data_IF_411131966053
#
_entry.id   IF_411131966053
#
_cell.length_a   1.000
_cell.length_b   1.000
_cell.length_c   1.000
_cell.angle_alpha   90.00
_cell.angle_beta   90.00
_cell.angle_gamma   90.00
#
_symmetry.space_group_name_H-M   'P 1'
#
loop_
_entity.id
_entity.type
_entity.pdbx_description
1 polymer ?
#
# COMPACT_ATOMS: atom_id res chain seq x y z
N UNK A 1 27.14 -7.76 45.72
CA UNK A 1 26.46 -8.24 44.59
C UNK A 1 24.99 -8.26 44.72
N UNK A 2 24.44 -7.21 43.66
CA UNK A 2 23.94 -8.08 42.20
C UNK A 2 22.57 -8.19 42.10
N UNK A 3 21.92 -6.34 41.89
CA UNK A 3 21.58 -6.18 40.47
C UNK A 3 20.59 -7.47 39.86
N UNK A 4 19.09 -7.01 40.38
CA UNK A 4 18.14 -8.24 39.37
C UNK A 4 16.64 -6.64 39.47
N UNK A 5 17.38 -5.68 39.10
CA UNK A 5 16.74 -4.63 38.66
C UNK A 5 16.65 -4.76 37.12
N UNK A 6 15.85 -5.21 35.98
CA UNK A 6 15.60 -5.03 34.87
C UNK A 6 15.16 -6.31 34.46
N UNK A 7 14.16 -6.52 33.85
CA UNK A 7 13.36 -6.80 32.66
C UNK A 7 12.22 -7.60 32.76
N UNK A 8 11.24 -5.93 32.77
CA UNK A 8 10.09 -6.04 32.09
C UNK A 8 10.05 -4.80 31.38
N UNK A 9 10.47 -4.96 29.96
CA UNK A 9 10.22 -3.34 28.90
C UNK A 9 8.81 -3.61 29.03
N UNK A 10 9.00 -1.78 29.29
CA UNK A 10 6.93 -1.69 29.41
C UNK A 10 6.80 -1.42 28.46
N UNK A 11 5.68 -1.73 28.17
CA UNK A 11 4.87 -1.23 26.79
C UNK A 11 4.45 0.15 27.01
N UNK A 12 4.64 0.78 28.36
CA UNK A 12 5.08 1.86 28.42
C UNK A 12 5.74 3.22 27.93
N UNK A 13 6.73 2.60 27.06
CA UNK A 13 7.28 3.99 26.25
C UNK A 13 6.92 4.57 25.39
N UNK A 14 6.08 3.86 24.14
CA UNK A 14 5.58 4.37 23.04
C UNK A 14 4.86 6.08 23.42
N UNK A 15 4.69 5.91 24.24
CA UNK A 15 4.00 7.61 24.77
C UNK A 15 4.80 8.83 25.41
N UNK A 16 6.10 7.77 25.61
CA UNK A 16 7.29 9.02 26.11
C UNK A 16 7.59 9.62 25.29
N UNK A 17 7.42 9.51 23.61
CA UNK A 17 8.22 10.12 22.84
C UNK A 17 7.31 11.38 22.70
N UNK A 18 6.49 11.88 23.34
CA UNK A 18 5.03 12.76 22.88
C UNK A 18 5.16 13.99 24.26
N UNK A 19 6.13 13.16 25.15
CA UNK A 19 6.87 14.06 26.48
C UNK A 19 8.01 14.62 26.43
N UNK A 20 8.93 13.54 25.50
CA UNK A 20 10.30 14.12 25.44
C UNK A 20 10.77 14.82 24.73
N UNK A 21 11.00 16.05 25.31
CA UNK A 21 11.40 17.54 24.69
C UNK A 21 12.63 17.14 23.50
N UNK A 22 13.91 16.31 23.70
CA UNK A 22 14.66 15.95 21.74
C UNK A 22 13.80 14.92 20.99
N UNK A 23 12.98 14.32 21.65
CA UNK A 23 11.74 13.14 20.49
C UNK A 23 11.32 14.40 20.13
N UNK A 24 10.74 15.56 20.72
CA UNK A 24 9.51 16.95 20.04
C UNK A 24 10.31 17.41 18.87
N UNK A 25 11.61 17.94 19.18
CA UNK A 25 12.24 18.26 18.35
C UNK A 25 12.52 17.58 16.98
N UNK A 26 12.85 15.94 16.97
CA UNK A 26 13.25 15.48 16.14
C UNK A 26 11.51 15.25 15.49
N UNK A 27 10.30 14.84 15.77
CA UNK A 27 9.31 14.62 15.34
C UNK A 27 8.98 15.93 14.56
N UNK A 28 8.66 17.48 15.28
CA UNK A 28 8.79 17.95 14.35
C UNK A 28 9.59 18.64 13.12
N UNK A 29 10.97 17.91 13.21
CA UNK A 29 11.55 18.27 12.38
C UNK A 29 11.20 17.17 10.93
N UNK A 30 10.75 15.81 11.09
CA UNK A 30 10.58 15.10 10.09
C UNK A 30 9.32 15.56 9.74
N UNK A 31 8.29 14.86 10.83
CA UNK A 31 6.47 15.08 10.82
C UNK A 31 6.18 15.97 10.97
N UNK A 32 6.70 17.26 11.18
CA UNK A 32 5.60 18.36 11.19
C UNK A 32 6.17 19.69 10.83
N UNK A 33 6.80 19.39 9.40
CA UNK A 33 8.25 20.27 9.06
C UNK A 33 6.91 21.59 8.62
N UNK A 34 7.42 22.96 8.78
CA UNK A 34 7.08 24.30 8.71
C UNK A 34 5.51 24.70 9.35
N UNK A 35 5.37 23.84 10.21
CA UNK A 35 3.95 24.31 11.68
C UNK A 35 4.77 24.90 12.46
N UNK A 36 3.65 25.93 12.37
CA UNK A 36 3.82 26.83 13.41
C UNK A 36 3.45 26.63 14.60
N UNK A 37 4.03 26.97 16.26
CA UNK A 37 4.20 26.42 17.55
C UNK A 37 2.35 25.90 17.84
N UNK A 38 1.49 26.17 17.73
CA UNK A 38 0.17 25.77 17.76
C UNK A 38 -0.19 24.89 16.95
N UNK A 39 -0.12 24.70 15.57
CA UNK A 39 -0.54 23.80 15.14
C UNK A 39 0.71 22.23 14.93
N UNK A 40 1.60 22.39 15.62
CA UNK A 40 2.52 21.23 16.26
C UNK A 40 2.05 21.13 17.49
N UNK A 41 1.20 21.79 18.25
CA UNK A 41 1.20 20.99 19.45
C UNK A 41 -0.16 20.55 19.59
N UNK A 42 -1.32 21.27 18.43
CA UNK A 42 -2.68 20.42 18.33
C UNK A 42 -1.70 19.07 17.59
N UNK A 43 -1.06 18.82 17.13
CA UNK A 43 -0.75 17.44 16.71
C UNK A 43 0.26 16.38 17.55
N UNK A 44 0.68 17.57 18.87
CA UNK A 44 1.52 16.60 19.77
C UNK A 44 0.24 16.24 20.88
N UNK A 45 -0.53 16.67 20.79
CA UNK A 45 -2.18 16.44 21.89
C UNK A 45 -2.88 15.19 20.79
N UNK A 46 -2.94 15.29 19.66
CA UNK A 46 -3.61 14.30 18.82
C UNK A 46 -2.71 13.24 18.92
N UNK A 47 -1.48 13.26 19.05
CA UNK A 47 -0.58 11.57 19.16
C UNK A 47 -0.47 11.25 20.57
N UNK A 48 -0.37 11.69 21.28
CA UNK A 48 -1.68 11.24 22.95
C UNK A 48 -2.28 10.91 22.79
N UNK A 49 -3.35 11.40 22.71
CA UNK A 49 -5.13 11.22 22.63
C UNK A 49 -5.25 10.00 21.81
N UNK A 50 -4.20 9.94 20.50
CA UNK A 50 -4.49 8.69 19.68
C UNK A 50 -3.94 7.89 20.16
N UNK A 51 -2.69 7.39 20.74
CA UNK A 51 -1.73 7.04 21.20
C UNK A 51 -0.88 6.04 19.98
N UNK A 52 -0.64 6.78 19.07
CA UNK A 52 -0.23 7.14 17.54
C UNK A 52 1.03 7.24 17.64
N UNK A 53 2.14 6.45 16.90
CA UNK A 53 3.72 7.16 16.82
C UNK A 53 3.75 7.06 15.13
N UNK A 54 4.50 7.99 15.28
CA UNK A 54 4.95 8.66 13.96
C UNK A 54 5.90 8.30 13.00
N UNK A 55 6.84 7.75 14.06
CA UNK A 55 7.91 6.47 13.15
C UNK A 55 7.50 5.52 12.87
N UNK A 56 6.47 4.85 12.88
CA UNK A 56 5.48 4.18 12.63
C UNK A 56 4.52 4.65 11.57
N UNK A 57 4.35 5.84 11.45
CA UNK A 57 3.73 6.14 10.05
C UNK A 57 1.88 6.24 10.50
N UNK A 58 1.86 5.92 11.87
CA UNK A 58 0.58 6.51 11.99
C UNK A 58 0.17 7.53 12.13
N UNK A 59 0.89 8.46 12.09
CA UNK A 59 0.32 9.97 12.27
C UNK A 59 1.41 10.78 11.49
N UNK A 60 1.29 11.73 10.93
CA UNK A 60 2.24 12.97 10.68
C UNK A 60 1.61 14.80 10.09
N UNK A 61 2.08 15.57 10.32
CA UNK A 61 1.35 16.35 9.86
C UNK A 61 2.29 17.57 8.38
N UNK A 62 1.07 17.66 7.17
CA UNK A 62 1.97 18.55 5.99
C UNK A 62 1.37 19.46 6.25
N UNK A 63 2.27 20.69 6.21
CA UNK A 63 1.39 22.15 5.80
C UNK A 63 2.01 22.07 4.59
N UNK A 64 1.51 22.76 3.19
CA UNK A 64 1.73 22.86 1.74
C UNK A 64 2.36 24.28 1.71
N UNK A 65 1.44 25.17 2.30
CA UNK A 65 2.34 26.54 2.29
C UNK A 65 2.24 27.19 3.55
N UNK A 66 3.20 27.98 3.88
CA UNK A 66 3.53 29.16 5.20
C UNK A 66 2.09 29.31 5.44
N UNK A 67 1.24 30.47 4.64
CA UNK A 67 -0.34 30.48 5.27
C UNK A 67 -1.44 29.54 5.26
N UNK A 68 -1.10 28.70 4.11
CA UNK A 68 -2.55 27.13 4.40
C UNK A 68 -1.85 27.03 6.11
N UNK A 69 -3.34 26.01 6.52
CA UNK A 69 -3.64 25.40 7.38
C UNK A 69 -2.94 24.38 7.47
N UNK A 70 -2.16 23.77 8.13
CA UNK A 70 -1.48 22.38 8.61
C UNK A 70 -3.04 21.53 8.37
N UNK A 71 -2.35 20.07 7.88
CA UNK A 71 -3.54 19.10 7.98
C UNK A 71 -2.62 18.09 8.45
N UNK A 72 -3.35 17.16 9.53
CA UNK A 72 -2.43 16.01 10.25
C UNK A 72 -3.70 15.31 9.33
N UNK A 73 -2.89 14.07 9.00
CA UNK A 73 -2.73 12.96 8.25
C UNK A 73 -2.64 11.30 9.89
N UNK A 74 -3.47 10.87 9.02
CA UNK A 74 -3.41 9.42 10.05
C UNK A 74 -3.33 8.05 9.05
N UNK A 75 -2.48 7.20 9.16
CA UNK A 75 -2.54 6.13 8.25
C UNK A 75 -3.41 5.08 8.46
N UNK A 76 -3.42 3.96 7.32
CA UNK A 76 -4.41 3.24 7.73
C UNK A 76 -4.01 2.76 9.08
N UNK A 77 -3.05 1.91 9.52
CA UNK A 77 -2.65 1.27 10.47
C UNK A 77 -2.65 2.64 12.11
N UNK A 78 -2.85 3.14 11.85
CA UNK A 78 -3.18 3.87 12.52
C UNK A 78 -4.65 4.26 13.28
N UNK A 79 -5.22 3.97 12.02
CA UNK A 79 -6.83 3.93 12.31
C UNK A 79 -7.40 2.42 12.82
N UNK A 80 -6.62 2.01 12.46
CA UNK A 80 -7.22 0.25 12.87
C UNK A 80 -6.26 0.09 14.43
N UNK A 81 -5.47 0.96 14.65
CA UNK A 81 -5.17 0.58 16.24
C UNK A 81 -5.67 1.46 16.98
N UNK A 82 -6.06 2.43 16.82
CA UNK A 82 -6.49 3.61 17.50
C UNK A 82 -7.91 2.56 17.66
N UNK A 83 -9.01 2.47 16.79
CA UNK A 83 -10.14 2.19 16.86
C UNK A 83 -10.10 0.81 17.61
N UNK A 84 -9.16 -0.06 17.48
CA UNK A 84 -9.11 -1.20 18.18
C UNK A 84 -9.16 -1.14 19.87
N UNK A 85 -8.57 0.14 20.32
CA UNK A 85 -8.69 0.27 21.76
C UNK A 85 -9.73 0.30 22.24
N UNK A 86 -11.07 0.44 21.16
CA UNK A 86 -12.41 0.66 22.07
C UNK A 86 -13.09 -0.58 22.52
N UNK A 87 -13.41 -0.23 23.79
CA UNK A 87 -14.02 -1.01 24.41
C UNK A 87 -15.70 -1.52 23.67
N UNK A 88 -15.84 -0.98 23.12
CA UNK A 88 -16.93 -1.19 21.95
C UNK A 88 -17.16 -1.92 20.14
N UNK A 89 -15.68 -1.52 20.27
CA UNK A 89 -14.89 -2.16 18.63
C UNK A 89 -15.77 -4.01 18.70
N UNK A 90 -16.32 -3.89 17.71
CA UNK A 90 -16.36 -5.66 17.50
C UNK A 90 -15.39 -5.83 16.19
N UNK A 91 -15.05 -5.27 15.30
CA UNK A 91 -14.00 -5.62 14.33
C UNK A 91 -14.59 -4.64 12.61
N UNK A 92 -13.95 -4.21 11.67
CA UNK A 92 -14.45 -3.89 10.45
C UNK A 92 -14.18 -5.08 9.28
N UNK A 93 -14.95 -4.99 8.16
CA UNK A 93 -14.80 -5.47 6.81
C UNK A 93 -14.21 -4.47 5.94
N UNK A 94 -14.22 -4.83 5.22
CA UNK A 94 -13.57 -3.76 4.09
C UNK A 94 -13.41 -4.94 2.75
N UNK A 95 -13.89 -4.84 1.24
CA UNK A 95 -13.84 -5.63 0.01
C UNK A 95 -13.75 -4.62 -0.89
N UNK A 96 -13.50 -5.14 -2.06
CA UNK A 96 -13.72 -4.95 -3.60
C UNK A 96 -15.29 -4.56 -4.12
N UNK A 97 -15.58 -4.25 -4.86
CA UNK A 97 -16.78 -4.05 -5.57
C UNK A 97 -16.31 -4.67 -7.00
N UNK A 98 -16.84 -5.14 -7.98
CA UNK A 98 -16.68 -5.21 -9.01
C UNK A 98 -18.00 -5.60 -9.42
N UNK A 99 -18.15 -5.25 -11.00
CA UNK A 99 -19.47 -5.29 -11.91
C UNK A 99 -20.01 -6.56 -12.20
N UNK A 100 -19.61 -7.76 -11.73
CA UNK A 100 -20.05 -8.51 -11.74
C UNK A 100 -20.39 -9.66 -10.76
N UNK A 101 -19.89 -8.63 -9.62
CA UNK A 101 -20.36 -9.32 -8.28
C UNK A 101 -21.98 -8.91 -8.03
N UNK A 102 -22.54 -9.95 -7.19
CA UNK A 102 -24.12 -9.77 -6.60
C UNK A 102 -23.62 -8.90 -5.01
N UNK A 103 -23.83 -7.60 -5.08
CA UNK A 103 -23.37 -6.76 -4.24
C UNK A 103 -24.84 -6.15 -3.98
N UNK A 104 -25.55 -6.47 -2.52
CA UNK A 104 -26.41 -5.01 -1.92
C UNK A 104 -26.35 -5.03 -0.65
N UNK A 105 -26.50 -3.58 -0.29
CA UNK A 105 -26.37 -3.02 1.06
C UNK A 105 -27.71 -3.23 1.89
N UNK A 106 -28.31 -3.80 2.61
CA UNK A 106 -30.01 -2.93 3.21
C UNK A 106 -29.63 -2.20 4.20
N UNK A 107 -30.06 -1.07 3.64
CA UNK A 107 -29.98 -0.33 4.34
C UNK A 107 -31.08 -0.34 6.06
N UNK A 108 -31.86 -0.76 5.98
CA UNK A 108 -32.85 -0.79 6.83
C UNK A 108 -32.15 -1.75 7.68
N UNK A 109 -31.52 -2.84 7.67
CA UNK A 109 -31.00 -3.95 8.27
C UNK A 109 -29.49 -3.47 8.78
N UNK A 110 -29.06 -2.94 8.13
CA UNK A 110 -27.43 -2.31 8.11
C UNK A 110 -26.74 -3.87 7.92
N UNK A 111 -27.19 -4.70 6.73
CA UNK A 111 -26.71 -5.80 6.62
C UNK A 111 -25.76 -5.64 4.76
N UNK A 112 -24.53 -6.26 4.51
CA UNK A 112 -24.04 -6.60 2.84
C UNK A 112 -24.19 -7.51 2.85
N UNK A 113 -25.39 -7.79 1.60
CA UNK A 113 -24.46 -9.46 1.15
C UNK A 113 -23.59 -8.87 -0.34
N UNK A 114 -22.85 -9.60 -0.50
CA UNK A 114 -21.52 -9.82 -1.10
C UNK A 114 -21.55 -10.99 -1.75
N UNK A 115 -21.64 -11.57 -2.56
CA UNK A 115 -21.06 -13.08 -3.35
C UNK A 115 -20.71 -12.33 -4.68
N UNK A 116 -19.42 -13.45 -4.90
CA UNK A 116 -18.84 -13.51 -6.27
C UNK A 116 -17.99 -14.83 -6.86
N UNK A 117 -17.86 -14.64 -8.04
CA UNK A 117 -17.01 -15.74 -8.61
C UNK A 117 -15.32 -15.22 -8.35
N UNK A 118 -14.43 -15.94 -8.00
CA UNK A 118 -13.21 -15.69 -8.01
C UNK A 118 -12.44 -15.89 -9.32
N UNK A 119 -12.87 -16.15 -10.47
CA UNK A 119 -12.54 -16.40 -12.09
C UNK A 119 -12.60 -15.18 -12.39
N UNK A 120 -14.21 -14.45 -12.71
CA UNK A 120 -14.20 -13.72 -13.36
C UNK A 120 -15.41 -12.57 -12.35
N UNK A 121 -14.58 -11.46 -12.18
CA UNK A 121 -15.25 -10.36 -11.29
C UNK A 121 -15.99 -9.37 -11.89
N UNK A 122 -15.20 -8.74 -13.52
CA UNK A 122 -15.56 -8.27 -13.78
C UNK A 122 -14.45 -6.57 -13.80
N UNK A 123 -15.30 -5.75 -14.42
CA UNK A 123 -14.53 -4.20 -13.60
C UNK A 123 -14.62 -4.01 -12.44
N UNK A 124 -13.61 -3.20 -11.76
CA UNK A 124 -13.41 -2.74 -10.07
C UNK A 124 -14.30 -1.33 -10.36
N UNK A 125 -15.76 -1.44 -9.83
CA UNK A 125 -15.99 -0.14 -9.18
C UNK A 125 -16.05 0.67 -8.47
N UNK A 126 -15.75 0.03 -7.14
CA UNK A 126 -14.92 0.80 -5.37
C UNK A 126 -14.65 -0.23 -4.72
N UNK A 127 -14.87 0.20 -3.27
CA UNK A 127 -14.81 -0.77 -2.04
C UNK A 127 -16.47 0.17 -1.17
N UNK A 128 -16.22 -1.25 -0.33
CA UNK A 128 -17.49 -0.80 1.17
C UNK A 128 -16.24 -1.03 1.92
N UNK A 129 -16.79 -0.42 3.14
CA UNK A 129 -16.44 -0.97 4.32
C UNK A 129 -17.53 -0.93 5.71
N UNK A 130 -17.56 -1.79 6.61
CA UNK A 130 -18.40 -2.14 7.55
C UNK A 130 -17.98 -1.95 8.62
N UNK A 131 -18.08 -1.13 9.77
CA UNK A 131 -17.73 -1.73 10.96
C UNK A 131 -18.88 -1.45 12.07
N UNK A 132 -18.45 -2.54 12.92
CA UNK A 132 -19.27 -2.53 13.90
C UNK A 132 -18.70 -2.02 14.80
N UNK A 133 -20.17 -1.31 15.84
CA UNK A 133 -19.35 -1.11 17.11
C UNK A 133 -20.65 -1.74 18.27
N UNK A 134 -20.79 -2.40 19.41
CA UNK A 134 -21.40 -3.02 20.03
C UNK A 134 -22.21 -1.78 20.89
N UNK A 135 -21.91 -0.75 20.77
CA UNK A 135 -22.99 0.73 21.58
C UNK A 135 -23.95 1.21 20.17
N UNK A 136 -23.64 0.79 19.18
CA UNK A 136 -24.51 1.14 18.27
C UNK A 136 -25.55 -0.13 17.53
N UNK A 137 -26.89 -0.10 17.68
CA UNK A 137 -27.64 -1.10 16.77
C UNK A 137 -27.04 -1.74 14.94
N UNK A 138 -26.82 -0.47 14.46
CA UNK A 138 -26.83 -0.25 12.83
C UNK A 138 -25.54 0.47 13.05
N UNK A 139 -24.08 -1.06 11.89
CA UNK A 139 -22.94 -0.48 11.90
C UNK A 139 -22.97 0.74 10.85
N UNK A 140 -21.55 1.14 10.97
CA UNK A 140 -21.52 2.07 10.37
C UNK A 140 -20.91 1.95 8.80
N UNK A 141 -21.95 2.07 8.13
CA UNK A 141 -21.55 1.87 6.05
C UNK A 141 -20.60 2.74 5.43
N UNK A 142 -19.76 2.55 4.63
CA UNK A 142 -19.17 3.27 3.91
C UNK A 142 -19.05 2.84 2.31
N UNK A 143 -19.61 3.37 1.40
CA UNK A 143 -19.28 2.89 -0.03
C UNK A 143 -18.32 3.81 -0.93
N UNK A 144 -16.95 3.76 -1.55
CA UNK A 144 -16.23 4.60 -2.13
C UNK A 144 -16.13 4.33 -4.13
N UNK A 145 -16.30 5.06 -4.56
CA UNK A 145 -16.59 4.75 -5.93
C UNK A 145 -15.33 5.02 -6.61
N UNK A 146 -14.48 4.13 -7.28
CA UNK A 146 -12.85 3.75 -7.99
C UNK A 146 -13.20 5.50 -8.57
N UNK A 147 -13.82 5.98 -9.24
CA UNK A 147 -13.49 6.89 -9.91
C UNK A 147 -13.36 8.31 -9.31
N UNK A 148 -13.73 8.44 -8.44
CA UNK A 148 -13.05 9.58 -7.25
C UNK A 148 -11.96 10.03 -6.91
N UNK A 149 -11.44 8.82 -6.63
CA UNK A 149 -9.88 8.53 -5.89
C UNK A 149 -8.53 8.37 -7.38
N UNK A 150 -8.99 7.07 -8.25
CA UNK A 150 -8.19 6.61 -9.20
C UNK A 150 -7.60 8.00 -9.85
N UNK A 151 -6.73 8.45 -9.68
CA UNK A 151 -6.00 9.88 -9.97
C UNK A 151 -5.00 9.25 -11.38
N UNK A 152 -5.11 7.43 -11.63
CA UNK A 152 -3.63 7.35 -12.06
C UNK A 152 -2.52 7.42 -12.12
N UNK A 153 -1.90 7.34 -11.32
CA UNK A 153 -0.75 7.89 -10.47
C UNK A 153 -0.10 6.80 -9.81
N UNK A 154 0.96 6.05 -9.19
CA UNK A 154 1.49 5.23 -8.62
C UNK A 154 1.08 3.85 -8.41
N UNK A 155 0.80 3.87 -7.03
CA UNK A 155 0.10 2.63 -6.98
C UNK A 155 -1.37 2.30 -6.97
N UNK A 156 -2.53 2.95 -7.89
CA UNK A 156 -3.49 3.24 -8.21
C UNK A 156 -3.05 2.76 -9.77
N UNK A 157 -2.02 2.44 -10.31
CA UNK A 157 -2.09 2.35 -11.93
C UNK A 157 -2.02 0.69 -11.45
N UNK A 158 -1.24 0.10 -10.71
CA UNK A 158 -0.91 -1.52 -10.35
C UNK A 158 -1.95 -1.99 -9.44
N UNK A 159 -2.54 -1.51 -8.40
CA UNK A 159 -3.22 -2.39 -7.13
C UNK A 159 -4.56 -0.86 -7.18
N UNK A 160 -5.23 -0.84 -7.94
CA UNK A 160 -6.32 -0.25 -7.32
C UNK A 160 -7.10 -0.86 -6.65
N UNK A 161 -7.42 -2.31 -6.55
CA UNK A 161 -8.53 -2.63 -5.59
C UNK A 161 -7.83 -2.68 -3.88
N UNK A 162 -6.72 -2.45 -4.06
CA UNK A 162 -5.65 -2.91 -2.54
C UNK A 162 -6.03 -1.27 -2.08
N UNK A 163 -5.72 -0.01 -3.15
CA UNK A 163 -5.75 1.31 -2.53
C UNK A 163 -7.29 1.58 -2.52
N UNK A 164 -8.13 1.11 -3.36
CA UNK A 164 -9.57 1.87 -3.05
C UNK A 164 -10.24 1.62 -1.69
N UNK A 165 -9.85 0.12 -1.00
CA UNK A 165 -10.43 -1.00 -0.19
C UNK A 165 -10.33 -0.04 0.93
N UNK A 166 -8.60 0.66 0.95
CA UNK A 166 -7.96 1.33 2.13
C UNK A 166 -8.92 2.79 2.14
N UNK A 167 -9.15 3.10 1.31
CA UNK A 167 -10.07 4.98 1.18
C UNK A 167 -11.02 4.47 2.05
N UNK A 168 -11.89 3.57 1.78
CA UNK A 168 -13.00 2.72 2.58
C UNK A 168 -13.13 2.42 3.86
N UNK A 169 -12.20 1.76 4.11
CA UNK A 169 -11.95 1.43 5.49
C UNK A 169 -11.39 3.03 6.33
N UNK A 170 -10.53 3.60 5.79
CA UNK A 170 -10.65 4.96 6.61
C UNK A 170 -11.55 5.56 7.02
N UNK A 171 -12.29 5.80 6.22
CA UNK A 171 -13.47 6.66 6.01
C UNK A 171 -14.39 6.01 7.11
N UNK A 172 -14.53 4.57 7.00
CA UNK A 172 -15.53 3.69 8.28
C UNK A 172 -15.45 3.95 9.02
N UNK A 173 -14.17 3.75 9.49
CA UNK A 173 -12.90 4.05 10.84
C UNK A 173 -13.67 5.26 11.56
N UNK A 174 -13.03 6.42 10.35
CA UNK A 174 -13.37 7.61 10.99
C UNK A 174 -15.06 8.05 11.38
N UNK A 175 -15.64 7.59 10.86
CA UNK A 175 -17.20 7.84 11.06
C UNK A 175 -17.28 6.76 12.20
N UNK A 176 -17.12 6.12 12.47
CA UNK A 176 -17.28 5.46 13.53
C UNK A 176 -16.95 5.98 15.18
N UNK A 177 -15.41 6.36 15.00
CA UNK A 177 -15.06 7.34 15.80
C UNK A 177 -14.66 8.41 15.80
N UNK A 178 -15.61 9.66 15.29
CA UNK A 178 -15.81 10.36 14.69
C UNK A 178 -15.00 11.43 16.10
N UNK A 179 -15.45 11.44 17.13
CA UNK A 179 -14.83 12.21 18.41
C UNK A 179 -13.62 12.24 18.49
N UNK A 180 -13.03 11.31 18.13
CA UNK A 180 -11.43 11.09 17.84
C UNK A 180 -10.63 11.49 16.83
N UNK A 181 -11.23 11.10 15.64
CA UNK A 181 -10.55 11.17 14.14
C UNK A 181 -11.36 12.56 13.46
N UNK A 182 -12.37 13.57 14.30
CA UNK A 182 -13.12 14.62 13.81
C UNK A 182 -11.61 15.42 13.15
N UNK A 183 -11.64 15.65 11.78
CA UNK A 183 -11.19 16.45 10.86
C UNK A 183 -9.88 16.29 10.41
N UNK A 184 -9.13 14.82 10.44
CA UNK A 184 -8.47 14.28 9.95
C UNK A 184 -8.95 13.64 8.67
N UNK A 185 -7.34 13.62 7.84
CA UNK A 185 -7.69 13.03 6.61
C UNK A 185 -6.75 12.11 6.43
N UNK A 186 -7.13 11.16 5.53
CA UNK A 186 -6.54 9.70 5.01
C UNK A 186 -5.56 10.89 3.40
N UNK A 187 -4.35 10.28 3.33
CA UNK A 187 -3.42 11.22 2.65
C UNK A 187 -4.11 10.50 1.13
N UNK A 188 -5.19 9.65 1.06
CA UNK A 188 -5.76 9.30 -0.37
C UNK A 188 -6.83 10.25 -1.02
N UNK A 189 -6.87 10.91 0.56
CA UNK A 189 -7.99 11.74 0.07
C UNK A 189 -7.79 13.38 -0.47
N UNK A 190 -6.45 13.88 -0.47
CA UNK A 190 -6.31 15.01 -0.37
C UNK A 190 -5.68 15.24 -2.21
N UNK A 191 -6.06 16.25 -2.66
CA UNK A 191 -5.50 16.69 -4.25
C UNK A 191 -3.97 16.57 -4.68
N UNK A 192 -3.88 15.82 -5.61
CA UNK A 192 -2.78 15.66 -6.14
C UNK A 192 -0.98 16.25 -6.11
N UNK A 193 -1.37 17.71 -6.15
CA UNK A 193 -0.87 18.70 -6.29
C UNK A 193 -0.27 18.85 -4.97
N UNK A 194 -1.02 18.45 -3.57
CA UNK A 194 -1.11 18.41 -2.76
C UNK A 194 -0.16 17.31 -1.95
N UNK A 195 -0.74 16.30 -2.54
CA UNK A 195 0.62 14.96 -2.26
C UNK A 195 1.77 15.27 -2.47
N UNK A 196 2.09 15.62 -4.08
CA UNK A 196 3.56 15.55 -4.12
C UNK A 196 4.44 16.44 -3.03
N UNK A 197 3.95 17.36 -2.59
CA UNK A 197 4.76 17.95 -1.64
C UNK A 197 4.93 17.79 -0.61
N UNK A 198 3.92 16.81 0.16
CA UNK A 198 4.28 15.93 1.29
C UNK A 198 5.23 15.13 1.63
N UNK A 199 6.53 15.36 2.09
CA UNK A 199 7.79 15.14 2.27
C UNK A 199 7.57 13.92 2.86
N UNK A 200 6.87 13.19 3.23
CA UNK A 200 6.50 11.96 3.99
C UNK A 200 6.63 10.90 2.86
N UNK A 201 6.10 10.60 1.39
CA UNK A 201 6.41 10.50 0.01
C UNK A 201 7.78 10.77 -0.31
N UNK A 202 8.68 11.99 0.09
CA UNK A 202 10.31 12.10 -0.17
C UNK A 202 11.23 11.31 0.75
N UNK A 203 10.62 11.16 2.04
CA UNK A 203 11.90 10.22 2.78
C UNK A 203 11.47 8.92 2.45
N UNK A 204 10.09 8.52 1.79
CA UNK A 204 9.83 7.04 1.24
C UNK A 204 10.90 6.95 0.40
N UNK A 205 11.52 7.54 -0.43
CA UNK A 205 12.59 7.56 -1.47
C UNK A 205 13.74 7.75 -0.73
N UNK A 206 13.88 8.27 0.28
CA UNK A 206 15.62 8.31 0.98
C UNK A 206 15.78 6.99 1.88
N UNK A 207 14.47 6.39 2.84
CA UNK A 207 14.80 5.47 3.30
C UNK A 207 14.23 3.84 3.13
N UNK A 208 15.00 3.64 1.79
CA UNK A 208 14.64 2.78 1.56
C UNK A 208 15.03 1.50 2.29
N UNK A 209 13.93 0.62 3.19
CA UNK A 209 13.75 -0.50 4.26
C UNK A 209 13.01 -1.15 3.14
N UNK A 210 13.70 -1.74 2.32
CA UNK A 210 12.66 -3.44 1.78
C UNK A 210 11.87 -3.75 2.79
N UNK A 211 11.14 -4.25 2.77
CA UNK A 211 10.40 -4.93 3.69
C UNK A 211 11.28 -6.34 3.41
N UNK A 212 12.08 -6.16 4.69
CA UNK A 212 12.59 -7.35 4.75
C UNK A 212 11.56 -8.61 5.24
N UNK A 213 11.03 -9.73 4.83
CA UNK A 213 11.08 -10.91 4.69
C UNK A 213 11.72 -11.91 5.70
N UNK A 214 12.48 -11.40 6.76
CA UNK A 214 13.19 -12.21 7.30
C UNK A 214 13.03 -11.98 8.59
N UNK A 215 12.29 -13.02 9.10
CA UNK A 215 11.84 -12.88 11.16
C UNK A 215 13.05 -13.96 10.81
N UNK A 216 14.15 -13.08 12.19
CA UNK A 216 15.27 -14.26 12.76
C UNK A 216 14.63 -14.42 14.03
N UNK A 217 13.21 -15.39 13.91
CA UNK A 217 12.84 -15.94 15.24
C UNK A 217 13.04 -17.13 15.49
N UNK A 218 13.37 -17.62 17.11
CA UNK A 218 13.63 -18.72 17.10
C UNK A 218 12.57 -19.86 17.35
N UNK A 219 12.40 -20.35 16.39
CA UNK A 219 10.97 -21.42 16.54
C UNK A 219 10.85 -22.44 17.46
N UNK A 220 10.41 -22.28 18.53
CA UNK A 220 10.25 -23.70 19.42
C UNK A 220 9.33 -24.26 19.14
N UNK A 221 9.94 -25.59 18.89
CA UNK A 221 8.76 -26.31 19.00
C UNK A 221 7.50 -27.06 20.39
N UNK A 222 6.41 -26.66 20.25
CA UNK A 222 5.54 -26.49 21.59
C UNK A 222 4.91 -27.77 21.98
N UNK A 223 5.72 -29.08 21.69
CA UNK A 223 5.36 -30.45 22.11
C UNK A 223 6.70 -30.96 22.73
N UNK A 224 7.93 -30.51 22.58
CA UNK A 224 9.01 -31.53 23.45
C UNK A 224 10.12 -30.60 23.67
N UNK A 225 9.96 -29.25 23.56
CA UNK A 225 10.82 -27.93 24.44
C UNK A 225 11.99 -28.47 24.22
N UNK A 226 12.95 -29.11 23.13
CA UNK A 226 14.30 -28.71 22.95
C UNK A 226 14.95 -28.11 21.42
N UNK A 227 15.90 -27.02 22.22
CA UNK A 227 16.32 -26.07 21.33
C UNK A 227 17.15 -27.17 20.27
N UNK A 228 17.06 -27.40 19.07
CA UNK A 228 18.17 -27.38 18.20
C UNK A 228 19.10 -26.10 17.14
N UNK A 229 20.21 -26.19 17.69
CA UNK A 229 21.71 -25.59 16.94
C UNK A 229 21.30 -26.02 15.31
N UNK A 230 21.82 -24.78 14.73
CA UNK A 230 21.99 -24.49 13.03
C UNK A 230 22.13 -25.59 12.61
N UNK A 231 21.17 -26.26 11.57
CA UNK A 231 22.05 -26.68 10.45
C UNK A 231 21.45 -25.84 9.07
N UNK A 232 22.51 -25.86 8.77
CA UNK A 232 22.34 -25.46 7.06
C UNK A 232 22.08 -26.38 6.62
N UNK A 233 21.41 -27.04 5.94
CA UNK A 233 21.06 -27.89 4.72
C UNK A 233 20.53 -27.79 3.76
N UNK A 234 21.31 -27.21 2.37
CA UNK A 234 20.69 -27.40 1.25
C UNK A 234 20.28 -28.33 0.96
N UNK A 235 18.78 -28.63 0.80
CA UNK A 235 18.02 -30.22 0.73
C UNK A 235 16.99 -29.47 -0.71
N UNK A 236 17.64 -30.52 -1.53
CA UNK A 236 16.96 -30.49 -2.83
C UNK A 236 15.86 -31.72 -2.17
N UNK A 237 14.75 -31.45 -2.13
CA UNK A 237 13.54 -32.93 -2.35
C UNK A 237 12.41 -33.19 -3.94
N UNK A 238 12.89 -33.96 -4.30
CA UNK A 238 12.07 -34.06 -5.51
C UNK A 238 10.52 -34.49 -5.41
N UNK A 239 9.58 -33.70 -5.80
CA UNK A 239 8.06 -34.32 -6.06
C UNK A 239 7.83 -34.84 -7.37
N UNK A 240 7.40 -35.84 -7.82
CA UNK A 240 7.25 -36.84 -8.82
C UNK A 240 6.35 -35.88 -9.79
N UNK A 241 5.84 -36.17 -11.16
CA UNK A 241 5.45 -35.31 -11.99
C UNK A 241 4.23 -35.26 -11.82
N UNK A 242 3.41 -33.93 -12.35
CA UNK A 242 2.24 -34.13 -12.50
C UNK A 242 2.50 -33.24 -13.84
N UNK A 243 1.79 -33.92 -15.13
CA UNK A 243 1.82 -33.56 -16.34
C UNK A 243 0.96 -32.54 -16.98
N UNK A 244 1.56 -31.47 -17.53
CA UNK A 244 0.80 -30.37 -17.78
C UNK A 244 1.41 -29.86 -19.17
N UNK A 245 0.96 -29.77 -20.11
CA UNK A 245 1.83 -29.46 -21.63
C UNK A 245 2.51 -28.14 -21.63
N UNK A 246 4.09 -28.36 -22.27
CA UNK A 246 4.98 -27.82 -22.59
C UNK A 246 4.42 -26.78 -23.39
N UNK A 247 4.18 -25.45 -23.23
CA UNK A 247 4.10 -24.12 -23.84
C UNK A 247 5.66 -23.65 -23.46
N UNK A 248 6.65 -23.94 -24.91
CA UNK A 248 7.87 -23.40 -24.56
C UNK A 248 7.49 -22.13 -25.16
N UNK A 249 7.82 -20.94 -24.09
CA UNK A 249 8.15 -19.41 -24.68
C UNK A 249 9.46 -19.03 -25.28
N UNK A 250 9.43 -19.41 -26.54
CA UNK A 250 10.89 -19.01 -27.16
C UNK A 250 10.88 -17.09 -27.02
N UNK A 251 11.99 -17.56 -25.81
CA UNK A 251 12.47 -16.35 -25.81
C UNK A 251 13.22 -16.24 -27.71
N UNK A 252 12.35 -14.57 -28.18
CA UNK A 252 12.79 -14.47 -29.49
C UNK A 252 14.10 -13.67 -29.37
N UNK A 253 15.31 -14.25 -29.81
CA UNK A 253 16.97 -13.50 -30.03
C UNK A 253 16.67 -12.19 -30.79
N UNK A 254 17.46 -11.26 -30.43
CA UNK A 254 17.98 -9.69 -30.32
C UNK A 254 18.07 -9.75 -32.40
N UNK A 255 18.78 -11.33 -32.60
CA UNK A 255 19.13 -11.65 -34.37
C UNK A 255 17.98 -11.61 -34.78
N UNK A 256 16.93 -12.53 -34.15
CA UNK A 256 15.39 -13.04 -35.08
C UNK A 256 14.39 -11.40 -35.03
N UNK A 257 14.40 -10.55 -34.25
CA UNK A 257 13.76 -9.30 -34.78
C UNK A 257 14.61 -8.14 -35.99
N UNK A 258 15.69 -8.37 -35.30
CA UNK A 258 16.67 -7.55 -36.90
C UNK A 258 16.67 -8.06 -37.74
N UNK A 259 16.07 -9.26 -37.78
CA UNK A 259 16.06 -10.06 -39.15
C UNK A 259 14.44 -9.84 -39.66
N UNK A 260 13.77 -9.78 -39.07
CA UNK A 260 12.34 -9.77 -39.54
C UNK A 260 12.08 -7.90 -39.93
N UNK A 261 12.66 -6.92 -38.82
CA UNK A 261 12.70 -5.51 -39.39
C UNK A 261 13.26 -5.39 -40.82
N UNK A 262 14.09 -6.24 -40.99
CA UNK A 262 15.23 -6.10 -42.38
C UNK A 262 14.39 -6.20 -43.97
N UNK A 263 13.39 -7.57 -43.34
CA UNK A 263 12.78 -8.47 -44.48
C UNK A 263 11.22 -7.92 -44.34
N UNK A 264 11.10 -6.84 -43.62
CA UNK A 264 9.24 -6.51 -43.75
C UNK A 264 9.20 -5.68 -44.93
N UNK A 265 8.35 -6.11 -45.76
CA UNK A 265 7.82 -5.85 -47.35
C UNK A 265 6.63 -4.79 -47.01
N UNK A 266 6.07 -4.74 -45.96
CA UNK A 266 4.64 -3.79 -45.46
C UNK A 266 4.24 -3.41 -43.90
N UNK A 267 3.88 -2.19 -44.21
CA UNK A 267 3.52 -1.77 -42.79
C UNK A 267 2.98 -2.37 -41.82
N UNK A 268 2.31 -3.51 -41.71
CA UNK A 268 1.87 -4.44 -40.77
C UNK A 268 3.22 -5.30 -40.02
N UNK A 269 4.03 -5.55 -41.19
CA UNK A 269 5.03 -6.30 -40.94
C UNK A 269 6.03 -5.93 -39.79
N UNK A 270 6.45 -4.89 -40.35
CA UNK A 270 7.00 -3.47 -39.34
C UNK A 270 6.25 -3.41 -38.31
N UNK A 271 4.70 -3.07 -38.07
CA UNK A 271 4.50 -2.99 -36.40
C UNK A 271 4.46 -4.24 -35.79
N UNK A 272 4.00 -5.27 -36.37
CA UNK A 272 4.08 -6.93 -35.60
C UNK A 272 6.10 -6.83 -34.97
N UNK A 273 6.66 -6.31 -35.57
CA UNK A 273 8.14 -6.24 -35.32
C UNK A 273 9.05 -5.66 -34.21
N UNK A 274 7.74 -4.59 -34.16
CA UNK A 274 8.37 -3.35 -33.02
C UNK A 274 7.45 -3.64 -31.21
N UNK A 275 5.93 -4.47 -31.99
CA UNK A 275 5.80 -5.78 -30.80
C UNK A 275 6.74 -6.12 -29.85
N UNK A 276 7.52 -7.11 -30.79
CA UNK A 276 8.72 -8.08 -30.33
C UNK A 276 9.52 -7.35 -29.84
N UNK A 277 10.24 -6.25 -30.07
CA UNK A 277 11.13 -5.05 -30.29
C UNK A 277 10.48 -4.62 -28.17
N UNK A 278 9.18 -4.39 -27.67
CA UNK A 278 8.47 -3.94 -26.84
C UNK A 278 8.19 -5.18 -26.00
N UNK A 279 8.60 -6.01 -26.21
CA UNK A 279 8.66 -7.72 -24.93
C UNK A 279 9.88 -7.63 -24.39
N UNK A 280 11.26 -7.55 -25.32
CA UNK A 280 12.57 -7.71 -24.67
C UNK A 280 12.11 -7.49 -23.29
N UNK A 281 13.67 -7.63 -22.29
CA UNK A 281 13.24 -7.47 -21.25
C UNK A 281 14.25 -5.93 -20.98
N UNK A 282 13.87 -5.26 -19.81
CA UNK A 282 14.60 -3.97 -19.66
C UNK A 282 15.68 -2.83 -19.07
N UNK A 283 16.54 -4.75 -19.05
CA UNK A 283 18.17 -5.06 -18.89
C UNK A 283 18.70 -4.52 -20.54
N UNK A 284 17.88 -4.27 -22.08
CA UNK A 284 18.42 -4.89 -22.66
C UNK A 284 18.02 -3.18 -23.65
N UNK A 285 18.81 -2.15 -22.57
CA UNK A 285 17.81 -0.92 -23.40
C UNK A 285 18.59 -0.39 -24.50
N UNK A 286 20.28 -0.82 -24.41
CA UNK A 286 20.88 -0.37 -25.86
C UNK A 286 20.36 -1.10 -26.79
N UNK A 287 20.05 -2.34 -26.74
CA UNK A 287 19.69 -3.19 -28.35
C UNK A 287 18.41 -2.97 -28.64
N UNK A 288 17.16 -2.42 -27.51
CA UNK A 288 15.96 -1.81 -28.10
C UNK A 288 16.73 -0.62 -28.74
N UNK A 289 17.51 0.24 -28.37
CA UNK A 289 17.46 1.67 -29.21
C UNK A 289 18.22 1.13 -30.59
N UNK A 290 18.92 0.47 -30.47
CA UNK A 290 19.21 0.00 -32.02
C UNK A 290 18.23 -0.75 -32.75
N UNK A 291 17.54 -1.84 -32.34
CA UNK A 291 16.36 -2.25 -33.35
C UNK A 291 15.36 -0.83 -33.28
N UNK A 292 14.71 0.08 -32.65
CA UNK A 292 13.93 1.14 -32.91
C UNK A 292 14.46 1.78 -33.69
N UNK A 293 16.25 2.48 -33.76
CA UNK A 293 16.48 3.32 -34.99
C UNK A 293 16.47 2.53 -36.63
N UNK A 294 16.46 1.23 -36.29
CA UNK A 294 16.44 0.30 -38.12
C UNK A 294 15.21 0.41 -38.10
N UNK A 295 14.37 0.32 -37.36
CA UNK A 295 12.51 0.48 -37.70
C UNK A 295 12.42 1.85 -38.26
N UNK A 296 12.74 2.74 -38.10
CA UNK A 296 12.46 3.90 -38.47
C UNK A 296 13.38 3.69 -40.17
N UNK A 297 14.17 3.54 -40.21
CA UNK A 297 15.00 3.95 -41.38
C UNK A 297 14.08 3.05 -42.18
N UNK A 298 13.83 1.59 -42.09
CA UNK A 298 12.70 1.10 -42.98
C UNK A 298 11.51 1.35 -42.84
N UNK A 299 11.11 2.16 -42.12
CA UNK A 299 9.36 2.68 -42.12
C UNK A 299 9.54 4.15 -43.45
N UNK A 300 10.67 4.47 -43.26
CA UNK A 300 10.98 5.68 -44.71
C UNK A 300 11.52 5.32 -45.88
N UNK A 301 11.99 3.86 -46.15
CA UNK A 301 12.00 2.72 -46.83
C UNK A 301 10.62 2.98 -47.66
N UNK A 302 9.71 2.31 -46.97
CA UNK A 302 8.38 2.02 -47.45
C UNK A 302 7.44 2.79 -47.50
N UNK A 303 7.65 3.88 -47.37
CA UNK A 303 6.79 5.35 -47.79
C UNK A 303 5.98 5.33 -46.31
#
# INVERSE_FOLDING_TARGET
MSNELQKAAPLNNMLAMWRDPEQLKTIRSIYAKDATDLEFKTFVELGIATGLNPFLREIWLVKYDKNSAAQIFIGRDGYRKSISTKEYYRGHHADAVYSNDDFCFDLTKGEVRHTYNLKDRGKLLGAYSIVHMANVPRPFYVFVELHEYDLGHSLWKTKKATMIKKVAECQAIRMADSCTFGGTYSEDEMPEHMREESKASQLNKRLELKPSNTFDGEIVNPATGEVTETVNTTAEAQVPPAEQPLEQELLVSVDTIKTKIQNADNAQMLVDAVDLVNSLPGSMMADKKELMNLYRQKQKELG
#
